data_IF_775458824804
#
_entry.id   IF_775458824804
#
_cell.length_a   1.000
_cell.length_b   1.000
_cell.length_c   1.000
_cell.angle_alpha   90.00
_cell.angle_beta   90.00
_cell.angle_gamma   90.00
#
_symmetry.space_group_name_H-M   'P 1'
#
loop_
_entity.id
_entity.type
_entity.pdbx_description
1 polymer ?
#
# COMPACT_ATOMS: atom_id res chain seq x y z
N UNK A 1 46.00 2.19 -14.37
CA UNK A 1 45.99 0.49 -14.18
C UNK A 1 44.46 0.70 -14.61
N UNK A 2 44.00 0.25 -15.72
CA UNK A 2 42.55 1.21 -16.54
C UNK A 2 41.89 -0.75 -16.28
N UNK A 3 40.71 -0.46 -15.95
CA UNK A 3 40.05 -1.38 -15.60
C UNK A 3 39.21 -2.15 -16.69
N UNK A 4 39.63 -2.74 -17.49
CA UNK A 4 39.38 -3.25 -18.97
C UNK A 4 38.03 -3.82 -18.84
N UNK A 5 36.61 -3.46 -19.30
CA UNK A 5 35.20 -3.81 -18.82
C UNK A 5 35.68 -4.26 -20.61
N UNK A 6 35.34 -5.76 -20.84
CA UNK A 6 35.25 -6.52 -21.70
C UNK A 6 33.78 -5.87 -22.52
N UNK A 7 33.49 -5.50 -23.59
CA UNK A 7 32.50 -4.83 -24.28
C UNK A 7 31.23 -5.87 -24.23
N UNK A 8 31.02 -7.41 -24.07
CA UNK A 8 30.48 -7.95 -23.81
C UNK A 8 29.45 -7.74 -22.68
N UNK A 9 30.39 -7.52 -21.48
CA UNK A 9 29.73 -7.13 -20.10
C UNK A 9 29.36 -6.13 -20.09
N UNK A 10 29.70 -5.33 -21.32
CA UNK A 10 28.58 -4.11 -21.01
C UNK A 10 27.44 -4.24 -21.68
N UNK A 11 27.34 -4.96 -22.54
CA UNK A 11 26.46 -5.34 -23.62
C UNK A 11 25.38 -6.18 -23.13
N UNK A 12 25.56 -7.24 -22.14
CA UNK A 12 24.54 -8.15 -21.21
C UNK A 12 24.03 -7.29 -20.00
N UNK A 13 24.87 -6.03 -19.76
CA UNK A 13 24.37 -5.13 -18.64
C UNK A 13 23.20 -4.12 -18.59
N UNK A 14 23.68 -3.74 -20.33
CA UNK A 14 22.58 -3.27 -20.79
C UNK A 14 21.24 -3.94 -21.63
N UNK A 15 21.20 -5.04 -21.86
CA UNK A 15 20.09 -6.04 -21.90
C UNK A 15 19.42 -6.24 -20.49
N UNK A 16 20.29 -6.28 -19.67
CA UNK A 16 19.61 -6.95 -18.34
C UNK A 16 18.83 -5.46 -17.98
N UNK A 17 19.44 -4.57 -18.27
CA UNK A 17 18.54 -3.27 -17.24
C UNK A 17 17.20 -3.25 -18.24
N UNK A 18 16.99 -3.33 -19.80
CA UNK A 18 16.18 -3.07 -20.45
C UNK A 18 15.27 -4.15 -20.05
N UNK A 19 15.32 -4.76 -19.48
CA UNK A 19 14.72 -6.30 -19.56
C UNK A 19 13.77 -5.90 -17.55
N UNK A 20 14.83 -5.98 -16.86
CA UNK A 20 14.75 -4.84 -15.04
C UNK A 20 13.48 -4.39 -15.73
N UNK A 21 13.94 -2.95 -16.45
CA UNK A 21 13.05 -1.68 -16.66
C UNK A 21 11.27 -2.58 -17.25
N UNK A 22 11.37 -3.25 -18.33
CA UNK A 22 10.58 -3.47 -19.15
C UNK A 22 9.72 -5.00 -17.54
N UNK A 23 9.99 -5.49 -17.20
CA UNK A 23 9.58 -6.18 -15.58
C UNK A 23 9.16 -5.46 -14.60
N UNK A 24 9.74 -3.92 -14.16
CA UNK A 24 9.38 -3.57 -13.46
C UNK A 24 7.63 -2.48 -14.10
N UNK A 25 7.94 -2.41 -15.04
CA UNK A 25 6.87 -1.52 -15.90
C UNK A 25 5.67 -2.48 -15.69
N UNK A 26 5.79 -3.71 -16.20
CA UNK A 26 5.07 -4.91 -16.40
C UNK A 26 4.57 -4.69 -14.86
N UNK A 27 5.19 -5.34 -14.08
CA UNK A 27 4.88 -5.17 -12.02
C UNK A 27 4.02 -4.04 -11.78
N UNK A 28 4.46 -3.01 -12.32
CA UNK A 28 3.81 -1.43 -11.83
C UNK A 28 2.28 -1.55 -12.79
N UNK A 29 2.30 -1.69 -13.97
CA UNK A 29 0.71 -2.15 -14.87
C UNK A 29 -0.16 -3.38 -14.05
N UNK A 30 0.63 -3.92 -13.33
CA UNK A 30 -0.34 -5.25 -13.03
C UNK A 30 -0.60 -4.83 -11.46
N UNK A 31 0.08 -4.24 -10.52
CA UNK A 31 -0.52 -3.88 -9.35
C UNK A 31 -1.31 -2.45 -9.53
N UNK A 32 -1.14 -1.70 -11.12
CA UNK A 32 -2.30 -0.24 -10.71
C UNK A 32 -3.78 -0.79 -11.52
N UNK A 33 -3.84 -1.84 -12.34
CA UNK A 33 -5.04 -3.00 -12.94
C UNK A 33 -5.63 -3.53 -11.42
N UNK A 34 -5.00 -4.05 -10.36
CA UNK A 34 -5.67 -4.40 -8.80
C UNK A 34 -6.15 -2.91 -8.43
N UNK A 35 -5.94 -2.27 -8.57
CA UNK A 35 -6.06 -0.99 -7.32
C UNK A 35 -7.00 0.23 -7.73
N UNK A 36 -7.79 0.31 -8.66
CA UNK A 36 -8.60 0.90 -9.12
C UNK A 36 -9.93 0.88 -9.84
N UNK A 37 -10.45 -0.28 -9.89
CA UNK A 37 -11.76 -0.86 -10.16
C UNK A 37 -12.83 -0.59 -9.08
N UNK A 38 -12.63 -0.92 -8.05
CA UNK A 38 -13.37 -0.28 -6.67
C UNK A 38 -13.72 0.83 -6.61
N UNK A 39 -12.43 1.76 -6.51
CA UNK A 39 -12.58 3.11 -6.52
C UNK A 39 -13.20 3.89 -7.38
N UNK A 40 -13.39 3.28 -8.54
CA UNK A 40 -13.80 3.69 -9.84
C UNK A 40 -15.55 4.10 -9.49
N UNK A 41 -15.89 2.94 -9.02
CA UNK A 41 -17.11 2.56 -8.79
C UNK A 41 -17.87 3.02 -7.45
N UNK A 42 -16.91 3.40 -6.87
CA UNK A 42 -17.52 4.01 -5.32
C UNK A 42 -17.36 5.75 -5.48
N UNK A 43 -16.52 6.37 -6.52
CA UNK A 43 -16.63 7.44 -6.94
C UNK A 43 -17.97 7.67 -7.51
N UNK A 44 -18.28 6.82 -9.05
CA UNK A 44 -19.21 7.17 -9.88
C UNK A 44 -20.92 7.21 -9.01
N UNK A 45 -21.09 6.26 -7.78
CA UNK A 45 -21.88 6.21 -7.00
C UNK A 45 -21.70 7.69 -6.07
N UNK A 46 -20.53 7.73 -5.42
CA UNK A 46 -20.71 9.26 -4.76
C UNK A 46 -20.88 10.49 -5.22
N UNK A 47 -20.60 10.69 -6.45
CA UNK A 47 -20.41 11.89 -7.69
C UNK A 47 -22.17 11.94 -8.11
N UNK A 48 -23.04 10.78 -7.57
CA UNK A 48 -24.28 10.61 -8.20
C UNK A 48 -24.40 10.37 -10.00
N UNK A 49 -22.81 10.01 -10.38
CA UNK A 49 -23.05 10.14 -11.96
C UNK A 49 -23.03 8.55 -12.64
N UNK A 50 -24.58 8.69 -13.37
CA UNK A 50 -24.99 7.39 -14.09
C UNK A 50 -23.64 6.83 -14.78
N UNK A 51 -23.39 5.54 -14.66
CA UNK A 51 -23.14 4.44 -15.94
C UNK A 51 -22.67 4.95 -17.32
N UNK A 52 -24.00 5.24 -17.59
CA UNK A 52 -24.44 5.93 -19.06
C UNK A 52 -23.43 7.02 -19.62
N UNK A 53 -23.27 7.83 -18.67
CA UNK A 53 -22.77 9.26 -18.85
C UNK A 53 -21.70 9.47 -18.74
N UNK A 54 -21.26 8.65 -17.93
CA UNK A 54 -19.82 8.93 -17.62
C UNK A 54 -18.43 7.42 -16.81
N UNK A 55 -18.11 6.68 -18.14
CA UNK A 55 -17.33 5.58 -17.82
C UNK A 55 -15.96 6.10 -17.16
N UNK A 56 -15.83 6.17 -15.81
CA UNK A 56 -14.56 6.44 -14.99
C UNK A 56 -13.15 5.25 -15.61
N UNK A 57 -12.76 6.04 -16.43
CA UNK A 57 -11.38 4.93 -16.80
C UNK A 57 -10.05 5.22 -15.49
N UNK A 58 -9.49 4.40 -15.70
CA UNK A 58 -8.66 4.30 -14.49
C UNK A 58 -7.51 5.29 -15.11
N UNK A 59 -7.49 5.53 -16.27
CA UNK A 59 -6.49 6.88 -17.19
C UNK A 59 -7.45 7.97 -16.77
N UNK A 60 -8.90 8.62 -16.30
CA UNK A 60 -8.83 9.47 -15.91
C UNK A 60 -8.71 9.72 -14.57
N UNK A 61 -9.44 8.78 -13.68
CA UNK A 61 -8.77 8.51 -11.98
C UNK A 61 -7.19 9.28 -11.89
N UNK A 62 -6.55 8.61 -12.99
CA UNK A 62 -4.91 8.97 -12.10
C UNK A 62 -4.68 10.04 -12.59
N UNK A 63 -5.06 10.43 -13.87
CA UNK A 63 -5.07 12.39 -14.46
C UNK A 63 -5.61 12.88 -13.45
N UNK A 64 -7.16 12.74 -12.69
CA UNK A 64 -7.43 13.55 -11.46
C UNK A 64 -6.59 13.67 -10.61
N UNK A 65 -6.19 12.34 -10.13
CA UNK A 65 -5.36 12.40 -8.62
C UNK A 65 -4.38 12.89 -9.30
N UNK A 66 -3.49 13.27 -10.05
CA UNK A 66 -2.22 13.19 -10.51
C UNK A 66 -2.41 15.48 -10.58
N UNK A 67 -3.76 15.94 -11.59
CA UNK A 67 -4.30 17.10 -10.93
C UNK A 67 -4.51 17.95 -9.74
N UNK A 68 -4.71 17.02 -8.77
CA UNK A 68 -5.23 17.65 -7.64
C UNK A 68 -4.34 17.31 -6.31
N UNK A 69 -3.88 16.59 -7.06
CA UNK A 69 -2.13 16.41 -5.69
C UNK A 69 -3.24 15.40 -5.16
N UNK A 70 -3.99 14.90 -5.29
CA UNK A 70 -4.37 13.68 -4.52
C UNK A 70 -3.56 12.20 -4.55
N UNK A 71 -2.91 11.93 -3.17
CA UNK A 71 -2.03 10.92 -3.04
C UNK A 71 -3.19 9.58 -2.62
N UNK A 72 -2.88 8.65 -3.31
CA UNK A 72 -2.99 7.41 -2.51
C UNK A 72 -2.33 6.77 -1.58
N UNK A 73 -2.58 6.52 -0.39
CA UNK A 73 -2.18 6.25 0.58
C UNK A 73 -3.10 4.93 0.99
N UNK A 74 -1.88 3.42 0.37
CA UNK A 74 -2.34 2.38 0.77
C UNK A 74 -1.99 2.32 2.38
N UNK A 75 -2.59 2.73 3.46
CA UNK A 75 -2.68 2.08 4.81
C UNK A 75 -2.39 1.05 4.97
N UNK A 76 -1.31 0.24 5.22
CA UNK A 76 -0.63 -0.99 5.74
C UNK A 76 -1.49 -0.93 7.40
N UNK A 77 -2.62 -0.91 7.42
CA UNK A 77 -3.13 -1.62 8.93
C UNK A 77 -2.65 -2.74 8.67
N UNK A 78 -1.56 -2.65 9.68
CA UNK A 78 -1.82 -4.96 10.11
C UNK A 78 -2.78 -5.33 10.10
N UNK A 79 -3.69 -5.35 9.08
CA UNK A 79 -4.67 -5.81 9.07
C UNK A 79 -4.90 -7.42 9.55
N UNK A 80 -4.99 -7.74 10.97
CA UNK A 80 -5.37 -9.04 11.16
C UNK A 80 -4.38 -10.43 10.70
N UNK A 81 -3.22 -10.48 10.46
CA UNK A 81 -2.58 -11.74 10.97
C UNK A 81 -2.22 -11.89 12.41
N UNK A 82 -2.78 -12.17 12.72
CA UNK A 82 -2.05 -13.26 14.78
C UNK A 82 -3.38 -14.30 14.61
N UNK A 83 -3.08 -14.99 14.58
CA UNK A 83 -3.35 -16.23 14.93
C UNK A 83 -4.13 -16.24 15.98
N UNK A 84 -5.54 -16.69 16.03
CA UNK A 84 -6.46 -16.74 17.06
C UNK A 84 -6.12 -17.55 18.22
N UNK A 85 -5.28 -18.36 17.64
CA UNK A 85 -4.78 -19.48 18.97
C UNK A 85 -3.53 -18.70 19.81
N UNK A 86 -3.03 -17.59 19.29
CA UNK A 86 -2.17 -16.83 20.10
C UNK A 86 -2.64 -15.99 20.92
N UNK A 87 -3.97 -15.46 20.30
CA UNK A 87 -4.69 -14.83 21.14
C UNK A 87 -5.77 -15.41 22.48
N UNK A 88 -6.30 -16.42 21.96
CA UNK A 88 -6.74 -17.32 23.01
C UNK A 88 -5.60 -17.43 24.62
N UNK A 89 -4.15 -18.01 24.14
CA UNK A 89 -2.73 -18.19 24.97
C UNK A 89 -2.88 -16.55 25.67
N UNK A 90 -2.80 -15.57 24.69
CA UNK A 90 -2.29 -14.56 25.54
C UNK A 90 -2.98 -13.75 26.67
N UNK A 91 -4.92 -13.66 25.85
CA UNK A 91 -5.52 -12.46 26.41
C UNK A 91 -5.89 -13.45 28.29
N UNK A 92 -5.75 -14.55 28.91
CA UNK A 92 -6.10 -14.72 29.58
C UNK A 92 -5.37 -14.30 30.90
N UNK A 93 -3.73 -14.07 30.34
CA UNK A 93 -2.46 -13.87 31.01
C UNK A 93 -2.89 -12.01 30.75
N UNK A 94 -2.70 -11.42 30.07
CA UNK A 94 -2.66 -10.16 30.23
C UNK A 94 -3.91 -9.52 31.10
N UNK A 95 -5.30 -10.33 31.09
CA UNK A 95 -6.21 -10.08 32.48
C UNK A 95 -5.35 -10.14 33.40
N UNK A 96 -5.13 -11.00 34.10
CA UNK A 96 -4.24 -11.34 35.45
C UNK A 96 -3.39 -10.25 35.42
N UNK A 97 -2.70 -9.94 34.77
CA UNK A 97 -1.94 -8.47 35.09
C UNK A 97 -2.89 -7.21 34.94
N UNK A 98 -3.64 -7.37 34.21
CA UNK A 98 -4.68 -5.88 34.28
C UNK A 98 -4.91 -6.09 35.55
N UNK A 99 -5.71 -6.89 36.23
CA UNK A 99 -6.43 -6.86 37.63
C UNK A 99 -5.68 -5.98 38.82
N UNK A 100 -4.15 -6.05 38.34
CA UNK A 100 -3.71 -5.12 39.34
C UNK A 100 -3.68 -3.78 39.22
N UNK A 101 -4.30 -3.26 38.29
CA UNK A 101 -4.21 -1.65 37.91
C UNK A 101 -6.05 -1.38 37.74
N UNK A 102 -5.90 -0.12 38.47
CA UNK A 102 -7.01 0.63 38.21
C UNK A 102 -7.50 0.82 36.76
N UNK A 103 -8.85 0.61 36.24
CA UNK A 103 -9.30 0.91 34.82
C UNK A 103 -8.56 2.78 34.20
N UNK A 104 -8.62 3.62 35.34
CA UNK A 104 -8.14 4.76 34.74
C UNK A 104 -6.45 4.81 34.02
N UNK A 105 -5.96 3.51 34.89
CA UNK A 105 -4.58 3.76 34.44
C UNK A 105 -4.06 2.74 33.52
N UNK A 106 -5.11 2.07 32.65
CA UNK A 106 -4.97 1.12 31.25
C UNK A 106 -5.72 1.98 30.39
N UNK A 107 -3.89 2.09 29.50
CA UNK A 107 -4.18 2.60 27.98
C UNK A 107 -3.87 1.76 27.19
N UNK A 108 -4.75 2.29 25.87
CA UNK A 108 -4.49 1.24 24.46
C UNK A 108 -3.73 1.93 24.10
N UNK A 109 -2.59 1.70 23.09
CA UNK A 109 -1.70 2.48 22.74
C UNK A 109 -1.46 1.89 21.09
N UNK A 110 -2.40 1.16 20.58
CA UNK A 110 -2.00 0.29 19.59
C UNK A 110 -1.55 1.43 18.43
N UNK A 111 -2.31 2.88 18.66
CA UNK A 111 -2.10 3.57 17.55
C UNK A 111 -1.56 4.83 18.24
N UNK A 112 -0.30 5.23 18.32
CA UNK A 112 0.34 6.13 18.39
C UNK A 112 1.43 6.48 17.38
N UNK A 113 0.99 7.12 16.68
CA UNK A 113 1.30 7.92 15.23
C UNK A 113 2.73 8.25 15.37
N UNK A 114 3.72 8.05 15.59
CA UNK A 114 4.70 9.14 15.39
C UNK A 114 5.05 10.12 14.20
N UNK A 115 4.17 11.25 14.12
CA UNK A 115 4.26 12.08 12.77
C UNK A 115 5.36 13.00 13.51
N UNK A 116 6.58 12.89 12.70
CA UNK A 116 7.87 13.74 12.65
C UNK A 116 7.19 14.70 11.59
N UNK A 117 6.62 15.95 10.99
CA UNK A 117 6.23 16.84 9.64
C UNK A 117 7.93 17.46 9.60
N UNK A 118 8.75 17.66 8.62
CA UNK A 118 9.67 18.78 8.03
C UNK A 118 9.27 19.04 6.66
#
# INVERSE_FOLDING_TARGET
MGLDVHQSTISHLLKNKDTIGKNLLAKRQKTFQHLDLEDTENLAKLFHISENDFKFSHSWLYKFKKRHGLKQIVKHEEDASVDDAIIEEALPRLREILKEYDLKDIYNMNETGLFYWY
#
